data_IF_599952474609
#
_entry.id   IF_599952474609
#
_cell.length_a   1.000
_cell.length_b   1.000
_cell.length_c   1.000
_cell.angle_alpha   90.00
_cell.angle_beta   90.00
_cell.angle_gamma   90.00
#
_symmetry.space_group_name_H-M   'P 1'
#
loop_
_entity.id
_entity.type
_entity.pdbx_description
1 polymer ?
#
# COMPACT_ATOMS: atom_id res chain seq x y z
N UNK A 1 35.23 30.05 -21.19
CA UNK A 1 33.89 28.87 -20.60
C UNK A 1 33.24 29.25 -21.80
N UNK A 2 33.44 28.86 -23.05
CA UNK A 2 32.53 28.96 -23.99
C UNK A 2 31.14 28.95 -23.77
N UNK A 3 29.90 29.47 -24.77
CA UNK A 3 28.41 29.48 -24.92
C UNK A 3 28.22 27.76 -24.61
N UNK A 4 28.74 27.32 -25.16
CA UNK A 4 28.50 25.89 -25.76
C UNK A 4 29.14 24.87 -24.61
N UNK A 5 30.10 25.20 -24.30
CA UNK A 5 29.75 24.79 -22.28
C UNK A 5 28.39 25.10 -21.45
N UNK A 6 28.16 25.89 -21.45
CA UNK A 6 27.32 26.78 -20.37
C UNK A 6 26.37 25.85 -20.85
N UNK A 7 26.12 25.74 -22.14
CA UNK A 7 24.08 24.95 -22.55
C UNK A 7 24.40 23.81 -21.67
N UNK A 8 25.89 23.26 -22.34
CA UNK A 8 25.67 21.41 -22.04
C UNK A 8 25.64 21.45 -20.30
N UNK A 9 26.40 22.25 -19.40
CA UNK A 9 26.13 22.24 -18.09
C UNK A 9 24.79 23.09 -17.72
N UNK A 10 24.03 23.17 -18.62
CA UNK A 10 22.24 24.00 -17.99
C UNK A 10 21.63 22.23 -18.36
N UNK A 11 21.90 21.82 -19.17
CA UNK A 11 21.23 20.87 -19.66
C UNK A 11 21.38 19.47 -18.94
N UNK A 12 22.20 19.50 -18.19
CA UNK A 12 23.03 18.18 -17.76
C UNK A 12 22.16 18.38 -16.03
N UNK A 13 21.98 19.61 -15.70
CA UNK A 13 21.58 19.69 -14.47
C UNK A 13 20.25 19.96 -14.66
N UNK A 14 19.51 20.05 -15.80
CA UNK A 14 18.09 20.21 -16.03
C UNK A 14 17.58 18.24 -16.10
N UNK A 15 18.27 17.86 -16.79
CA UNK A 15 18.22 16.55 -16.69
C UNK A 15 18.01 15.65 -15.52
N UNK A 16 18.68 15.97 -14.54
CA UNK A 16 18.38 15.61 -13.31
C UNK A 16 17.91 15.95 -12.36
N UNK A 17 17.46 17.08 -12.30
CA UNK A 17 15.88 17.43 -12.05
C UNK A 17 14.97 17.30 -12.03
N UNK A 18 14.46 16.99 -13.77
CA UNK A 18 13.03 16.13 -14.47
C UNK A 18 13.35 14.73 -14.09
N UNK A 19 14.63 14.02 -14.03
CA UNK A 19 14.76 13.16 -13.39
C UNK A 19 14.00 12.17 -11.98
N UNK A 20 14.35 13.63 -11.21
CA UNK A 20 15.00 13.67 -9.60
C UNK A 20 12.64 13.97 -9.93
N UNK A 21 12.41 14.66 -10.25
CA UNK A 21 10.69 15.09 -10.32
C UNK A 21 9.86 14.25 -10.73
N UNK A 22 10.16 13.07 -12.37
CA UNK A 22 9.60 12.19 -12.77
C UNK A 22 9.53 10.80 -11.42
N UNK A 23 10.60 10.75 -10.40
CA UNK A 23 10.72 9.75 -9.93
C UNK A 23 9.97 9.90 -8.38
N UNK A 24 9.89 10.68 -8.11
CA UNK A 24 9.18 11.25 -7.08
C UNK A 24 7.47 11.81 -7.01
N UNK A 25 7.54 12.26 -8.08
CA UNK A 25 5.91 12.74 -8.65
C UNK A 25 5.07 11.36 -9.12
N UNK A 26 6.20 10.65 -9.88
CA UNK A 26 5.26 9.27 -10.24
C UNK A 26 5.32 7.88 -10.01
N UNK A 27 6.55 7.69 -9.38
CA UNK A 27 6.89 5.85 -9.51
C UNK A 27 6.41 6.02 -7.73
N UNK A 28 7.18 6.79 -6.63
CA UNK A 28 6.66 6.85 -5.06
C UNK A 28 4.93 6.65 -5.31
N UNK A 29 4.09 7.63 -5.79
CA UNK A 29 2.71 6.96 -5.76
C UNK A 29 2.38 6.02 -6.07
N UNK A 30 2.74 5.42 -6.99
CA UNK A 30 2.59 4.78 -7.98
C UNK A 30 2.51 3.31 -6.82
N UNK A 31 4.04 3.45 -6.10
CA UNK A 31 3.98 2.19 -5.19
C UNK A 31 3.19 2.70 -4.09
N UNK A 32 2.74 3.31 -3.75
CA UNK A 32 2.15 3.10 -2.46
C UNK A 32 0.62 2.66 -2.73
N UNK A 33 0.16 3.06 -4.07
CA UNK A 33 -1.02 3.03 -4.34
C UNK A 33 -0.98 1.32 -4.45
N UNK A 34 -0.09 0.85 -5.49
CA UNK A 34 -0.11 -0.87 -5.59
C UNK A 34 -0.11 -1.75 -3.93
N UNK A 35 0.78 -0.61 -2.85
CA UNK A 35 0.81 -1.61 -1.65
C UNK A 35 -0.46 -1.60 -0.80
N UNK A 36 -1.18 -0.26 -1.08
CA UNK A 36 -2.43 -0.11 -0.03
C UNK A 36 -3.41 -1.17 -0.77
N UNK A 37 -3.59 -1.18 -1.90
CA UNK A 37 -4.48 -2.33 -2.54
C UNK A 37 -3.94 -3.75 -2.22
N UNK A 38 -2.95 -4.18 -2.21
CA UNK A 38 -2.18 -5.13 -1.65
C UNK A 38 -3.06 -5.73 -0.05
N UNK A 39 -2.44 -4.68 0.75
CA UNK A 39 -3.36 -4.57 1.84
C UNK A 39 -4.68 -4.85 2.25
N UNK A 40 -5.41 -4.07 0.99
CA UNK A 40 -6.72 -4.19 1.35
C UNK A 40 -7.32 -5.65 0.90
N UNK A 41 -6.82 -6.18 -0.44
CA UNK A 41 -6.90 -7.87 -0.60
C UNK A 41 -6.77 -8.55 0.77
N UNK A 42 -5.45 -8.61 1.52
CA UNK A 42 -4.75 -8.98 2.47
C UNK A 42 -6.13 -8.91 3.59
N UNK A 43 -6.19 -7.98 3.78
CA UNK A 43 -7.96 -7.79 4.80
C UNK A 43 -8.87 -8.14 4.35
N UNK A 44 -9.16 -8.35 3.67
CA UNK A 44 -10.72 -8.84 2.49
C UNK A 44 -9.74 -10.36 2.88
N UNK A 45 -9.00 -11.15 2.29
CA UNK A 45 -8.70 -12.54 2.58
C UNK A 45 -8.96 -13.18 4.00
N UNK A 46 -8.23 -12.31 4.89
CA UNK A 46 -8.84 -12.55 6.28
C UNK A 46 -9.73 -12.57 6.78
N UNK A 47 -10.37 -11.51 6.40
CA UNK A 47 -12.15 -11.20 7.01
C UNK A 47 -12.46 -12.54 6.15
N UNK A 48 -12.27 -12.97 4.57
CA UNK A 48 -13.35 -14.53 4.37
C UNK A 48 -12.78 -15.60 5.71
N UNK A 49 -11.55 -15.23 5.69
CA UNK A 49 -10.83 -16.46 6.18
C UNK A 49 -11.40 -17.04 8.05
N UNK A 50 -11.36 -15.61 8.65
CA UNK A 50 -11.52 -15.70 9.73
C UNK A 50 -12.81 -14.73 10.45
N UNK A 51 -14.34 -14.30 9.77
CA UNK A 51 -15.10 -13.42 10.07
C UNK A 51 -15.84 -13.83 11.23
N UNK A 52 -15.09 -14.79 12.46
CA UNK A 52 -15.32 -15.66 13.48
C UNK A 52 -14.39 -14.68 14.21
N UNK A 53 -13.46 -13.63 14.08
CA UNK A 53 -13.29 -12.85 14.81
C UNK A 53 -14.16 -11.38 15.28
N UNK A 54 -14.72 -11.63 14.16
CA UNK A 54 -15.85 -10.15 14.50
C UNK A 54 -17.35 -11.01 15.12
N UNK A 55 -17.48 -11.97 15.48
CA UNK A 55 -18.59 -12.71 15.92
C UNK A 55 -19.58 -13.35 14.86
N UNK A 56 -19.35 -13.19 13.27
CA UNK A 56 -20.05 -13.95 12.13
C UNK A 56 -20.00 -15.54 12.30
N UNK A 57 -20.56 -16.11 12.80
CA UNK A 57 -20.61 -17.64 12.84
C UNK A 57 -20.03 -18.09 11.43
N UNK A 58 -18.90 -18.66 10.86
CA UNK A 58 -18.69 -19.29 9.77
C UNK A 58 -18.50 -20.94 9.51
N UNK A 59 -18.94 -21.71 8.73
CA UNK A 59 -18.14 -22.76 8.75
C UNK A 59 -16.63 -22.97 7.84
N UNK A 60 -16.71 -21.99 7.01
CA UNK A 60 -14.82 -21.33 7.02
C UNK A 60 -14.17 -21.26 7.61
N UNK A 61 -14.32 -20.54 9.15
CA UNK A 61 -13.24 -20.46 9.48
C UNK A 61 -12.54 -21.43 10.61
N UNK A 62 -13.75 -22.69 10.60
CA UNK A 62 -12.84 -23.78 10.83
C UNK A 62 -12.41 -24.85 10.24
N UNK A 63 -12.80 -24.80 8.50
CA UNK A 63 -11.21 -24.99 7.64
C UNK A 63 -9.85 -24.22 7.47
N UNK A 64 -10.35 -23.25 7.77
CA UNK A 64 -9.01 -22.22 7.57
C UNK A 64 -8.38 -21.80 8.57
N UNK A 65 -8.76 -22.77 10.13
CA UNK A 65 -7.64 -22.47 11.14
C UNK A 65 -6.68 -23.46 10.73
N UNK A 66 -6.31 -24.16 10.17
CA UNK A 66 -5.13 -24.87 9.88
C UNK A 66 -3.77 -23.66 8.99
N UNK A 67 -4.78 -22.54 8.39
CA UNK A 67 -3.70 -21.88 7.90
C UNK A 67 -3.26 -20.61 9.27
N UNK A 68 -3.89 -20.59 10.22
CA UNK A 68 -3.54 -19.78 11.08
C UNK A 68 -2.28 -19.44 11.65
N UNK A 69 -1.36 -20.55 12.05
CA UNK A 69 0.32 -20.84 12.40
C UNK A 69 1.00 -20.07 11.12
N UNK A 70 0.43 -20.38 9.71
CA UNK A 70 0.94 -19.56 8.67
C UNK A 70 0.93 -18.09 8.21
N UNK A 71 0.08 -17.65 9.25
CA UNK A 71 -0.87 -15.98 8.68
C UNK A 71 -0.60 -15.39 9.99
N UNK A 72 0.29 -15.98 11.14
CA UNK A 72 0.69 -15.07 12.47
C UNK A 72 0.73 -13.83 12.58
N UNK A 73 1.74 -13.31 11.37
CA UNK A 73 2.41 -12.35 11.59
C UNK A 73 1.35 -11.44 10.79
N UNK A 74 0.80 -11.71 9.51
CA UNK A 74 -0.76 -11.56 8.88
C UNK A 74 -1.33 -11.03 9.93
N UNK A 75 -2.10 -11.68 10.38
CA UNK A 75 -2.92 -11.78 11.60
C UNK A 75 -2.94 -10.66 12.43
N UNK A 76 -1.87 -10.81 13.30
CA UNK A 76 -1.58 -9.32 14.13
C UNK A 76 -1.37 -7.88 13.35
N UNK A 77 -0.77 -7.70 12.29
CA UNK A 77 -0.46 -6.50 11.48
C UNK A 77 -2.45 -6.34 11.13
N UNK A 78 -3.17 -7.13 10.47
CA UNK A 78 -4.29 -7.20 9.99
C UNK A 78 -5.44 -6.35 11.10
N UNK A 79 -5.18 -7.11 12.38
CA UNK A 79 -5.56 -6.49 13.85
C UNK A 79 -5.54 -5.30 13.88
N UNK A 80 -3.90 -4.64 14.00
CA UNK A 80 -3.39 -3.29 13.98
C UNK A 80 -4.39 -2.87 12.93
N UNK A 81 -4.54 -2.61 11.74
CA UNK A 81 -4.62 -1.97 10.82
C UNK A 81 -6.49 -1.87 11.06
N UNK A 82 -7.18 -3.04 11.15
CA UNK A 82 -8.51 -2.58 11.83
C UNK A 82 -8.38 -2.23 12.32
N UNK A 83 -7.78 -1.69 13.98
CA UNK A 83 -8.38 -0.91 14.66
C UNK A 83 -8.04 0.31 14.48
N UNK A 84 -6.95 0.53 13.76
CA UNK A 84 -6.22 1.84 13.01
C UNK A 84 -7.40 2.86 12.46
N UNK A 85 -8.12 2.26 11.51
CA UNK A 85 -9.30 2.54 10.65
C UNK A 85 -10.64 2.67 11.26
N UNK A 86 -11.04 3.53 11.17
CA UNK A 86 -12.83 3.74 11.87
C UNK A 86 -13.44 3.49 10.36
N UNK A 87 -13.32 3.68 9.18
CA UNK A 87 -14.41 3.67 8.54
C UNK A 87 -13.41 2.44 6.81
N UNK A 88 -14.21 1.68 5.93
CA UNK A 88 -13.59 1.42 4.50
C UNK A 88 -13.52 3.01 3.76
N UNK A 89 -14.51 3.89 3.97
CA UNK A 89 -14.29 5.19 3.26
C UNK A 89 -13.08 6.03 3.77
N UNK A 90 -12.46 6.13 4.41
CA UNK A 90 -11.47 6.85 5.00
C UNK A 90 -10.16 6.13 4.57
N UNK A 91 -10.14 4.77 4.61
CA UNK A 91 -9.19 4.30 3.52
C UNK A 91 -8.99 4.44 2.19
N UNK A 92 -10.08 4.67 1.75
CA UNK A 92 -9.83 4.79 0.17
C UNK A 92 -10.00 6.44 0.22
N UNK A 93 -10.40 7.04 1.38
CA UNK A 93 -9.65 8.17 0.79
C UNK A 93 -8.20 8.68 1.52
N UNK A 94 -7.73 7.84 2.17
CA UNK A 94 -6.22 7.75 1.92
C UNK A 94 -5.45 7.62 1.20
N UNK A 95 -6.17 6.53 0.23
CA UNK A 95 -5.04 5.89 -0.52
C UNK A 95 -5.37 6.52 -1.87
N UNK A 96 -6.55 7.73 -2.27
CA UNK A 96 -6.55 8.77 -3.18
C UNK A 96 -6.24 10.21 -2.98
N UNK A 97 -5.61 10.50 -1.70
CA UNK A 97 -4.95 11.73 -0.90
C UNK A 97 -6.81 12.64 -1.50
N UNK A 98 -7.53 12.53 -1.04
CA UNK A 98 -8.58 13.19 -1.33
C UNK A 98 -9.45 13.83 0.84
#
# INVERSE_FOLDING_TARGET
MSVADRISAFVAELKLWVRGLYHGMLTHPAYEKVEKEAEDLEDAFMLACFPDAFGIPSPVSYYTAELLPYLTEEFENWQRRMWDRDSLLERKGQQYHF
#
